data_IF_928662357214
#
_entry.id   IF_928662357214
#
_cell.length_a   1.000
_cell.length_b   1.000
_cell.length_c   1.000
_cell.angle_alpha   90.00
_cell.angle_beta   90.00
_cell.angle_gamma   90.00
#
_symmetry.space_group_name_H-M   'P 1'
#
loop_
_entity.id
_entity.type
_entity.pdbx_description
1 polymer ?
#
# COMPACT_ATOMS: atom_id res chain seq x y z
N UNK A 1 -3.14 25.60 -0.45
CA UNK A 1 -3.20 24.78 -1.21
C UNK A 1 -3.99 22.89 -0.25
N UNK A 2 -5.20 22.68 -1.41
CA UNK A 2 -5.71 21.71 -0.78
C UNK A 2 -4.76 20.07 -1.25
N UNK A 3 -4.30 19.56 -0.34
CA UNK A 3 -3.35 18.64 -0.95
C UNK A 3 -4.34 17.26 -1.77
N UNK A 4 -5.66 17.55 -1.83
CA UNK A 4 -6.11 16.89 -2.92
C UNK A 4 -6.04 16.99 -4.16
N UNK A 5 -6.01 18.28 -4.29
CA UNK A 5 -5.19 18.47 -5.74
C UNK A 5 -3.94 18.29 -6.31
N UNK A 6 -3.09 16.79 -5.60
CA UNK A 6 -1.64 16.57 -5.70
C UNK A 6 -2.32 14.67 -5.77
N UNK A 7 -3.28 14.75 -5.22
CA UNK A 7 -3.52 13.38 -5.48
C UNK A 7 -3.75 12.38 -7.10
N UNK A 8 -2.68 12.68 -7.87
CA UNK A 8 -2.97 12.92 -9.31
C UNK A 8 -3.22 10.98 -9.88
N UNK A 9 -2.47 9.98 -8.88
CA UNK A 9 -2.20 8.69 -9.15
C UNK A 9 -4.20 8.57 -8.59
N UNK A 10 -4.65 8.50 -7.42
CA UNK A 10 -6.13 8.56 -7.21
C UNK A 10 -7.04 9.27 -8.26
N UNK A 11 -6.48 10.60 -8.88
CA UNK A 11 -7.53 10.84 -10.13
C UNK A 11 -7.06 10.34 -11.32
N UNK A 12 -6.49 9.28 -11.87
CA UNK A 12 -5.77 8.58 -12.74
C UNK A 12 -6.91 7.80 -12.90
N UNK A 13 -6.93 6.57 -11.24
CA UNK A 13 -7.62 5.81 -11.32
C UNK A 13 -9.43 5.71 -11.34
N UNK A 14 -9.55 7.11 -11.18
CA UNK A 14 -11.12 7.23 -10.86
C UNK A 14 -11.49 7.09 -12.11
N UNK A 15 -10.39 8.26 -13.01
CA UNK A 15 -10.79 7.97 -14.51
C UNK A 15 -10.91 7.82 -15.41
N UNK A 16 -10.24 6.40 -14.91
CA UNK A 16 -10.46 4.54 -15.53
C UNK A 16 -11.65 4.34 -15.63
N UNK A 17 -12.33 4.86 -14.67
CA UNK A 17 -13.77 4.54 -14.69
C UNK A 17 -14.61 5.69 -15.01
N UNK A 18 -13.90 6.42 -15.45
CA UNK A 18 -15.17 7.96 -15.71
C UNK A 18 -15.56 8.93 -14.90
N UNK A 19 -14.76 8.64 -14.09
CA UNK A 19 -14.94 9.76 -12.67
C UNK A 19 -13.98 10.70 -12.54
N UNK A 20 -14.18 11.99 -11.94
CA UNK A 20 -13.07 12.72 -11.64
C UNK A 20 -13.03 12.97 -9.92
N UNK A 21 -13.67 12.53 -9.63
CA UNK A 21 -13.96 12.84 -8.12
C UNK A 21 -14.25 11.38 -7.60
N UNK A 22 -13.83 11.14 -5.92
CA UNK A 22 -14.50 9.97 -5.69
C UNK A 22 -15.47 9.94 -4.98
N UNK A 23 -16.30 11.03 -5.11
CA UNK A 23 -17.55 11.05 -4.28
C UNK A 23 -18.44 10.15 -5.40
N UNK A 24 -18.19 10.86 -6.97
CA UNK A 24 -19.41 9.79 -7.83
C UNK A 24 -19.16 8.70 -7.98
N UNK A 25 -17.51 8.04 -7.73
CA UNK A 25 -17.55 6.35 -7.81
C UNK A 25 -17.66 6.14 -6.35
N UNK A 26 -18.00 6.59 -5.58
CA UNK A 26 -19.07 6.32 -3.79
C UNK A 26 -20.20 5.94 -3.77
N UNK A 27 -20.67 7.56 -4.75
CA UNK A 27 -22.02 6.86 -4.98
C UNK A 27 -23.25 6.36 -5.82
N UNK A 28 -21.51 5.02 -6.56
CA UNK A 28 -22.40 4.23 -6.92
C UNK A 28 -21.93 2.92 -6.54
N UNK A 29 -21.34 2.88 -5.39
CA UNK A 29 -20.82 1.78 -4.48
C UNK A 29 -21.27 2.09 -2.73
N UNK A 30 -21.77 3.16 -2.52
CA UNK A 30 -21.82 3.19 -1.19
C UNK A 30 -23.63 2.33 -0.66
N UNK A 31 -24.52 1.80 -1.47
CA UNK A 31 -25.52 0.99 -1.33
C UNK A 31 -25.11 -0.59 -1.39
N UNK A 32 -24.33 -0.40 -2.29
CA UNK A 32 -24.15 -1.97 -2.70
C UNK A 32 -23.86 -2.95 -1.60
N UNK A 33 -24.27 -4.18 -1.46
CA UNK A 33 -23.79 -4.90 -0.63
C UNK A 33 -22.66 -5.59 -0.57
N UNK A 34 -22.10 -5.48 0.91
CA UNK A 34 -20.42 -6.14 0.87
C UNK A 34 -20.91 -7.67 0.79
N UNK A 35 -19.71 -8.61 0.34
CA UNK A 35 -19.56 -9.85 0.17
C UNK A 35 -19.34 -9.88 -1.61
N UNK A 36 -19.95 -11.47 -1.43
CA UNK A 36 -20.01 -12.10 -2.68
C UNK A 36 -21.58 -12.66 -3.29
N UNK A 37 -21.76 -13.26 -4.58
CA UNK A 37 -22.74 -13.51 -4.77
C UNK A 37 -22.31 -15.05 -5.02
N UNK A 38 -23.29 -15.86 -5.88
CA UNK A 38 -23.52 -17.38 -5.87
C UNK A 38 -22.79 -17.71 -6.61
N UNK A 39 -21.50 -16.88 -7.48
CA UNK A 39 -20.48 -17.44 -8.47
C UNK A 39 -19.08 -16.81 -7.57
N UNK A 40 -19.83 -16.56 -6.50
CA UNK A 40 -18.64 -15.69 -5.70
C UNK A 40 -17.98 -14.71 -6.37
N UNK A 41 -18.24 -13.92 -7.18
CA UNK A 41 -17.72 -12.52 -7.35
C UNK A 41 -18.11 -11.48 -6.74
N UNK A 42 -17.81 -10.18 -5.93
CA UNK A 42 -17.96 -9.37 -5.38
C UNK A 42 -19.02 -8.92 -6.28
N UNK A 43 -20.42 -7.97 -5.18
CA UNK A 43 -20.95 -7.15 -5.50
C UNK A 43 -21.01 -6.13 -6.29
N UNK A 44 -19.47 -5.71 -5.37
CA UNK A 44 -18.59 -4.26 -6.05
C UNK A 44 -18.56 -4.43 -7.44
N UNK A 45 -17.62 -5.67 -7.85
CA UNK A 45 -17.64 -6.04 -9.33
C UNK A 45 -18.73 -5.79 -10.57
N UNK A 46 -19.06 -6.19 -9.99
CA UNK A 46 -20.58 -5.91 -10.98
C UNK A 46 -21.01 -4.54 -11.62
N UNK A 47 -20.65 -3.74 -10.71
CA UNK A 47 -21.28 -2.24 -10.72
C UNK A 47 -19.87 -1.93 -11.34
N UNK A 48 -18.63 -2.04 -10.63
CA UNK A 48 -17.19 -1.40 -11.68
C UNK A 48 -17.22 -2.35 -13.12
N UNK A 49 -18.20 -3.23 -13.73
CA UNK A 49 -18.04 -3.90 -14.88
C UNK A 49 -19.30 -3.25 -15.75
N UNK A 50 -20.12 -2.73 -14.87
CA UNK A 50 -21.09 -1.29 -15.58
C UNK A 50 -20.92 -0.36 -15.90
N UNK A 51 -19.83 0.18 -15.02
CA UNK A 51 -19.17 1.20 -15.45
C UNK A 51 -18.16 1.25 -16.46
N UNK A 52 -17.16 -0.02 -16.69
CA UNK A 52 -16.19 0.10 -17.14
C UNK A 52 -16.76 -1.55 -18.00
N UNK A 53 -17.62 -1.78 -19.15
CA UNK A 53 -17.77 -3.15 -19.56
C UNK A 53 -16.41 -3.78 -20.77
N UNK A 54 -15.82 -2.84 -20.99
CA UNK A 54 -14.16 -3.11 -21.54
C UNK A 54 -13.55 -3.79 -21.00
N UNK A 55 -13.49 -3.49 -19.88
CA UNK A 55 -12.16 -4.16 -18.85
C UNK A 55 -13.50 -5.22 -18.12
N UNK A 56 -13.93 -5.82 -18.62
CA UNK A 56 -14.91 -7.20 -17.73
C UNK A 56 -13.81 -8.19 -17.32
N UNK A 57 -13.24 -8.73 -17.99
CA UNK A 57 -11.90 -10.18 -17.75
C UNK A 57 -11.14 -9.37 -17.41
N UNK A 58 -10.75 -8.19 -17.06
CA UNK A 58 -9.46 -8.18 -16.28
C UNK A 58 -9.79 -7.36 -15.37
N UNK A 59 -11.77 -7.04 -14.95
CA UNK A 59 -11.81 -6.67 -13.03
C UNK A 59 -12.28 -8.04 -13.16
N UNK A 60 -12.55 -9.26 -13.25
CA UNK A 60 -13.12 -10.30 -12.89
C UNK A 60 -11.66 -11.40 -12.36
N UNK A 61 -10.47 -10.77 -13.24
CA UNK A 61 -9.44 -11.26 -12.33
C UNK A 61 -8.70 -10.51 -11.56
N UNK A 62 -9.11 -9.42 -11.28
CA UNK A 62 -8.56 -8.63 -10.37
C UNK A 62 -9.53 -9.21 -8.92
N UNK A 63 -10.70 -9.24 -9.32
CA UNK A 63 -11.83 -9.49 -8.31
C UNK A 63 -11.91 -10.69 -7.35
N UNK A 64 -11.20 -11.92 -8.43
CA UNK A 64 -10.82 -13.26 -7.70
C UNK A 64 -9.73 -13.04 -7.39
N UNK A 65 -8.85 -12.17 -7.34
CA UNK A 65 -7.57 -12.09 -6.48
C UNK A 65 -8.02 -11.33 -5.14
N UNK A 66 -8.73 -10.68 -5.18
CA UNK A 66 -9.46 -9.83 -3.35
C UNK A 66 -9.96 -10.83 -3.29
N UNK A 67 -10.88 -11.60 -3.51
CA UNK A 67 -11.43 -12.88 -3.22
C UNK A 67 -10.17 -13.64 -1.89
N UNK A 68 -9.33 -14.15 -2.95
CA UNK A 68 -8.23 -14.89 -2.28
C UNK A 68 -8.01 -13.86 -1.42
N UNK A 69 -7.55 -13.03 -1.02
CA UNK A 69 -7.18 -12.22 0.07
C UNK A 69 -8.11 -12.09 1.11
N UNK A 70 -9.54 -12.20 0.76
CA UNK A 70 -10.31 -11.97 1.83
C UNK A 70 -10.69 -13.15 2.25
N UNK A 71 -10.61 -14.65 1.93
CA UNK A 71 -11.23 -15.77 2.48
C UNK A 71 -9.86 -16.17 3.28
N UNK A 72 -8.35 -15.96 2.48
CA UNK A 72 -7.12 -15.95 4.01
C UNK A 72 -6.93 -15.11 5.32
N UNK A 73 -7.75 -13.67 4.89
CA UNK A 73 -7.82 -13.08 6.54
C UNK A 73 -9.61 -13.98 7.00
N UNK A 74 -9.98 -14.18 6.82
CA UNK A 74 -11.34 -14.95 7.01
C UNK A 74 -11.38 -15.98 8.01
N UNK A 75 -10.22 -17.27 7.36
CA UNK A 75 -9.35 -18.18 7.24
C UNK A 75 -8.81 -17.91 8.77
N UNK A 76 -7.73 -17.08 8.58
CA UNK A 76 -6.52 -16.58 9.96
C UNK A 76 -7.35 -15.98 10.82
N UNK A 77 -8.05 -15.46 10.74
CA UNK A 77 -8.51 -14.14 12.11
C UNK A 77 -9.88 -14.93 12.66
N UNK A 78 -10.23 -16.53 12.03
CA UNK A 78 -11.43 -17.29 12.29
C UNK A 78 -12.93 -16.55 12.21
N UNK A 79 -12.69 -15.16 11.44
CA UNK A 79 -13.90 -14.43 10.96
C UNK A 79 -14.81 -14.51 9.69
N UNK A 80 -15.38 -15.61 9.78
CA UNK A 80 -16.09 -16.15 8.42
C UNK A 80 -16.51 -15.17 7.68
N UNK A 81 -17.68 -13.80 8.46
CA UNK A 81 -18.51 -13.12 7.94
C UNK A 81 -17.74 -11.84 7.64
N UNK A 82 -16.20 -11.99 7.45
CA UNK A 82 -15.65 -10.59 7.76
C UNK A 82 -16.42 -10.19 5.87
N UNK A 83 -16.18 -9.24 5.55
CA UNK A 83 -16.35 -8.44 3.85
C UNK A 83 -15.40 -6.91 3.81
N UNK A 84 -14.97 -6.50 2.76
CA UNK A 84 -14.80 -5.38 2.19
C UNK A 84 -15.78 -4.65 2.67
N UNK A 85 -15.37 -3.23 2.79
CA UNK A 85 -16.39 -2.01 2.43
C UNK A 85 -15.90 -1.45 1.22
N UNK A 86 -16.79 -1.15 0.35
CA UNK A 86 -16.65 -0.37 -1.03
C UNK A 86 -14.97 0.32 -0.96
N UNK A 87 -14.71 1.30 0.16
CA UNK A 87 -13.60 2.04 -0.07
C UNK A 87 -12.11 1.04 0.18
N UNK A 88 -12.50 -0.07 1.23
CA UNK A 88 -11.64 -0.61 1.26
C UNK A 88 -11.16 -1.53 0.24
N UNK A 89 -11.98 -2.19 -0.85
CA UNK A 89 -12.20 -2.94 -2.21
C UNK A 89 -11.65 -2.08 -2.86
N UNK A 90 -11.99 -0.84 -3.05
CA UNK A 90 -11.40 0.14 -4.18
C UNK A 90 -9.84 0.39 -3.91
N UNK A 91 -9.45 0.84 -2.66
CA UNK A 91 -7.95 0.65 -2.47
C UNK A 91 -7.13 -0.87 -2.90
N UNK A 92 -7.87 -1.89 -2.18
CA UNK A 92 -7.31 -2.89 -2.63
C UNK A 92 -7.45 -3.01 -4.28
N UNK A 93 -8.25 -2.90 -5.11
CA UNK A 93 -8.64 -2.96 -6.64
C UNK A 93 -7.65 -2.19 -7.13
N UNK A 94 -7.09 -1.02 -6.74
CA UNK A 94 -6.70 0.28 -7.29
C UNK A 94 -5.50 -0.26 -7.15
N UNK A 95 -4.87 -1.27 -5.97
CA UNK A 95 -3.07 -2.14 -6.07
C UNK A 95 -3.27 -2.99 -6.95
N UNK A 96 -3.99 -3.75 -7.14
CA UNK A 96 -4.21 -4.69 -8.23
C UNK A 96 -3.81 -3.80 -9.49
N UNK A 97 -4.82 -3.10 -9.86
CA UNK A 97 -4.08 -2.46 -11.11
C UNK A 97 -3.17 -1.76 -11.37
N UNK A 98 -2.59 -0.83 -10.21
CA UNK A 98 -1.22 -0.92 -10.18
C UNK A 98 0.14 -1.55 -10.51
N UNK A 99 -0.27 -2.91 -9.60
CA UNK A 99 0.82 -3.83 -9.81
C UNK A 99 1.08 -4.40 -11.10
N UNK A 100 0.22 -5.19 -11.59
CA UNK A 100 -0.28 -5.71 -12.59
C UNK A 100 0.37 -4.02 -13.37
N UNK A 101 0.30 -3.19 -14.12
CA UNK A 101 0.76 -1.97 -14.42
C UNK A 101 2.04 -2.22 -14.44
N UNK A 102 2.81 -1.88 -13.39
CA UNK A 102 4.13 -2.03 -12.79
C UNK A 102 5.11 -2.77 -12.90
N UNK A 103 4.38 -4.14 -12.77
CA UNK A 103 5.47 -4.87 -13.15
C UNK A 103 5.27 -5.85 -14.58
N UNK A 104 4.27 -5.46 -15.14
CA UNK A 104 4.23 -6.28 -16.87
C UNK A 104 4.33 -5.14 -17.82
N UNK A 105 4.05 -4.13 -17.59
CA UNK A 105 4.17 -2.97 -18.55
C UNK A 105 4.08 -1.37 -18.46
N UNK A 106 5.35 -1.27 -17.50
CA UNK A 106 6.15 -0.19 -16.53
C UNK A 106 6.13 1.05 -17.00
N UNK A 107 6.67 0.86 -18.64
CA UNK A 107 7.08 1.73 -19.70
C UNK A 107 6.10 2.70 -19.86
N UNK A 108 4.99 1.66 -20.45
CA UNK A 108 3.39 2.29 -20.93
C UNK A 108 2.99 3.03 -19.47
N UNK A 109 2.66 2.03 -18.64
CA UNK A 109 1.98 3.06 -17.68
C UNK A 109 2.49 4.07 -17.41
N UNK A 110 3.56 4.72 -17.41
CA UNK A 110 4.34 6.04 -17.05
C UNK A 110 3.78 6.77 -17.83
N UNK A 111 3.90 5.94 -19.75
CA UNK A 111 3.49 7.31 -20.43
C UNK A 111 1.88 7.42 -20.33
N UNK A 112 0.85 6.40 -20.24
CA UNK A 112 -0.21 6.93 -19.94
C UNK A 112 -0.56 8.03 -18.53
N UNK A 113 0.23 7.51 -17.69
CA UNK A 113 0.12 8.75 -16.53
C UNK A 113 0.48 9.75 -16.30
N UNK A 114 1.61 10.29 -16.99
CA UNK A 114 1.97 11.48 -17.93
C UNK A 114 0.95 12.27 -18.96
N UNK A 115 0.54 11.54 -19.99
CA UNK A 115 -0.37 11.85 -20.81
C UNK A 115 -1.79 12.65 -19.83
N UNK A 116 -2.28 11.59 -18.89
CA UNK A 116 -3.09 12.15 -18.34
C UNK A 116 -2.56 13.16 -17.15
N UNK A 117 -1.52 12.93 -16.72
CA UNK A 117 -0.98 14.25 -16.03
C UNK A 117 -0.85 15.42 -16.65
N UNK A 118 -0.34 15.87 -18.01
CA UNK A 118 -0.39 16.64 -19.29
C UNK A 118 -1.69 17.87 -19.16
N UNK A 119 -2.95 16.37 -19.49
CA UNK A 119 -4.41 17.77 -19.28
C UNK A 119 -4.55 17.94 -18.02
N UNK A 120 -4.25 16.54 -16.98
CA UNK A 120 -4.85 17.59 -15.51
C UNK A 120 -4.22 18.98 -14.98
N UNK A 121 -2.86 19.20 -15.31
CA UNK A 121 -2.01 20.03 -15.32
C UNK A 121 -2.70 21.20 -16.01
N UNK A 122 -3.00 21.39 -17.42
CA UNK A 122 -3.71 22.19 -18.02
C UNK A 122 -4.51 22.70 -17.59
N UNK A 123 -5.59 21.97 -17.59
CA UNK A 123 -7.21 22.23 -16.73
C UNK A 123 -7.11 22.80 -15.49
N UNK A 124 -6.00 21.97 -14.20
CA UNK A 124 -6.26 22.91 -13.17
C UNK A 124 -5.38 23.87 -12.98
N UNK A 125 -4.53 24.59 -14.06
CA UNK A 125 -3.51 25.13 -13.93
C UNK A 125 -2.32 25.09 -13.23
N UNK A 126 -2.11 23.98 -13.05
CA UNK A 126 -1.33 23.27 -12.26
C UNK A 126 0.44 22.60 -13.01
N UNK A 127 1.63 23.10 -12.11
CA UNK A 127 2.94 22.75 -12.59
C UNK A 127 3.29 21.63 -11.75
N UNK A 128 2.95 20.16 -11.58
CA UNK A 128 3.18 19.12 -11.44
C UNK A 128 4.18 18.23 -12.19
N UNK A 129 5.13 17.61 -11.74
CA UNK A 129 6.04 17.41 -12.59
C UNK A 129 5.99 16.31 -12.86
N UNK A 130 6.37 15.40 -14.33
CA UNK A 130 5.70 14.16 -14.57
C UNK A 130 6.25 12.92 -13.63
N UNK A 131 5.29 11.88 -13.62
CA UNK A 131 5.87 10.56 -13.21
C UNK A 131 6.96 10.09 -13.49
N UNK A 132 7.79 9.54 -12.88
CA UNK A 132 9.38 8.62 -13.60
C UNK A 132 8.97 7.70 -12.83
N UNK A 133 10.12 6.29 -13.30
CA UNK A 133 10.19 5.27 -12.24
C UNK A 133 10.26 5.49 -10.90
N UNK A 134 10.93 6.52 -10.61
CA UNK A 134 11.17 5.97 -9.24
C UNK A 134 9.71 6.82 -8.47
N UNK A 135 9.47 7.54 -8.78
CA UNK A 135 7.71 7.67 -8.28
C UNK A 135 6.86 6.67 -7.85
N UNK A 136 7.13 5.52 -9.31
CA UNK A 136 6.17 4.49 -8.93
C UNK A 136 6.82 3.44 -7.86
N UNK A 137 7.94 3.94 -7.75
CA UNK A 137 8.47 2.58 -6.32
C UNK A 137 7.50 2.83 -4.81
N UNK A 138 6.84 4.03 -4.64
CA UNK A 138 5.87 4.35 -3.82
C UNK A 138 4.77 4.26 -3.85
N UNK A 139 4.08 3.98 -3.03
CA UNK A 139 2.58 3.89 -2.99
C UNK A 139 1.80 4.25 -1.69
N UNK A 140 1.39 5.18 -1.43
CA UNK A 140 0.61 5.99 -0.47
C UNK A 140 -1.12 5.81 -0.21
N UNK A 141 -1.12 5.42 0.84
CA UNK A 141 -2.82 5.36 1.38
C UNK A 141 -2.98 5.89 2.47
N UNK A 142 -3.77 7.39 1.94
CA UNK A 142 -4.35 8.26 2.67
C UNK A 142 -5.67 7.63 2.82
N UNK A 143 -6.30 7.54 4.02
CA UNK A 143 -7.44 7.02 4.26
C UNK A 143 -7.81 7.69 6.12
N UNK A 144 -8.74 7.72 6.39
CA UNK A 144 -9.56 8.09 7.78
C UNK A 144 -8.92 6.99 9.06
N UNK A 145 -8.27 7.43 10.27
CA UNK A 145 -7.78 6.14 10.85
C UNK A 145 -9.39 5.71 11.51
N UNK A 146 -9.58 4.56 11.61
CA UNK A 146 -10.58 3.23 11.94
C UNK A 146 -11.23 2.85 10.33
N UNK A 147 -10.61 3.15 9.08
CA UNK A 147 -11.08 2.96 7.95
C UNK A 147 -10.03 1.16 7.43
N UNK A 148 -9.71 0.70 8.36
CA UNK A 148 -9.32 -0.73 8.37
C UNK A 148 -7.79 -0.63 7.41
N UNK A 149 -6.87 0.43 7.32
CA UNK A 149 -5.65 0.55 6.67
C UNK A 149 -5.03 -0.63 6.91
N UNK A 150 -4.98 -1.03 8.44
CA UNK A 150 -3.60 -2.26 8.67
C UNK A 150 -4.12 -3.49 7.98
N UNK A 151 -5.88 -3.89 8.07
CA UNK A 151 -5.77 -5.10 7.09
C UNK A 151 -5.73 -5.00 5.34
N UNK A 152 -5.50 -3.42 5.10
CA UNK A 152 -5.54 -3.03 3.89
C UNK A 152 -3.86 -3.33 3.18
N UNK A 153 -3.21 -3.36 4.36
CA UNK A 153 -1.52 -3.47 4.66
C UNK A 153 -1.27 -5.11 4.15
N UNK A 154 -1.94 -5.68 5.03
CA UNK A 154 -1.65 -6.92 4.88
C UNK A 154 -2.29 -7.93 3.77
N UNK A 155 -3.42 -7.39 2.75
CA UNK A 155 -3.70 -7.30 1.61
C UNK A 155 -2.33 -7.29 0.44
N UNK A 156 -2.01 -5.67 0.71
CA UNK A 156 -0.88 -5.66 0.16
C UNK A 156 0.41 -5.92 0.22
N UNK A 157 0.31 -6.83 1.37
CA UNK A 157 1.22 -7.59 1.14
C UNK A 157 1.43 -8.93 0.31
N UNK A 158 0.40 -9.57 0.16
CA UNK A 158 0.17 -9.94 -0.48
C UNK A 158 0.30 -9.84 -2.24
N UNK A 159 -0.11 -8.90 -1.97
CA UNK A 159 0.01 -8.22 -3.31
C UNK A 159 0.69 -8.37 -4.23
N UNK A 160 1.87 -7.26 -3.20
CA UNK A 160 3.25 -6.93 -3.88
C UNK A 160 3.93 -8.49 -4.14
N UNK A 161 3.90 -9.62 -2.99
CA UNK A 161 4.34 -10.51 -3.21
C UNK A 161 3.83 -11.36 -4.27
N UNK A 162 2.51 -11.60 -5.30
CA UNK A 162 2.07 -11.70 -6.27
C UNK A 162 2.55 -11.63 -7.07
N UNK A 163 3.16 -10.18 -7.29
CA UNK A 163 3.56 -9.42 -8.35
C UNK A 163 4.85 -9.11 -9.10
N UNK A 164 5.57 -9.29 -7.46
CA UNK A 164 6.95 -8.83 -7.53
C UNK A 164 7.52 -10.66 -8.01
N UNK A 165 8.36 -10.28 -9.21
CA UNK A 165 9.65 -11.12 -9.99
C UNK A 165 10.58 -11.39 -8.86
N UNK A 166 11.17 -10.79 -8.47
CA UNK A 166 12.03 -10.45 -7.66
C UNK A 166 11.87 -10.85 -5.74
N UNK A 167 13.04 -11.86 -5.59
CA UNK A 167 12.85 -11.62 -4.24
C UNK A 167 13.51 -10.97 -3.20
N UNK A 168 12.73 -10.57 -2.20
CA UNK A 168 13.50 -9.19 -1.64
C UNK A 168 14.24 -9.47 -0.27
N UNK A 169 15.06 -8.75 -0.08
CA UNK A 169 16.37 -9.01 0.64
C UNK A 169 15.81 -8.39 1.90
N UNK A 170 14.86 -7.42 2.38
CA UNK A 170 14.15 -7.53 3.29
C UNK A 170 12.84 -7.25 3.27
N UNK A 171 12.06 -7.24 4.50
CA UNK A 171 10.40 -6.90 4.50
C UNK A 171 10.47 -6.50 6.01
N UNK A 172 10.40 -5.25 5.52
CA UNK A 172 10.67 -4.10 6.88
C UNK A 172 8.74 -3.22 7.10
N UNK A 173 8.13 -3.23 8.30
CA UNK A 173 7.46 -2.52 9.09
C UNK A 173 8.10 -1.57 9.68
N UNK A 174 7.86 -0.17 9.60
CA UNK A 174 8.22 0.77 10.15
C UNK A 174 7.37 1.69 11.04
N UNK A 175 7.15 1.69 12.33
CA UNK A 175 6.02 1.97 13.31
C UNK A 175 6.47 3.07 13.91
N UNK A 176 5.58 4.38 13.80
CA UNK A 176 5.91 5.44 15.25
C UNK A 176 6.61 5.12 16.64
N UNK A 177 6.11 3.54 17.31
CA UNK A 177 6.90 3.87 18.59
C UNK A 177 6.82 2.16 18.94
N UNK A 178 6.98 1.65 19.67
CA UNK A 178 6.98 0.45 20.17
C UNK A 178 5.62 -0.27 20.62
N UNK A 179 4.41 0.55 20.78
CA UNK A 179 3.31 0.17 21.30
C UNK A 179 2.69 -0.40 20.30
N UNK A 180 2.81 0.47 18.82
CA UNK A 180 2.21 0.31 17.99
C UNK A 180 2.95 -1.02 16.97
N UNK A 181 4.11 -0.99 16.84
CA UNK A 181 5.09 -2.29 16.45
C UNK A 181 4.73 -3.26 17.32
N UNK A 182 4.21 -3.66 18.55
CA UNK A 182 3.38 -4.83 19.77
C UNK A 182 1.78 -5.19 18.84
N UNK A 183 1.38 -4.32 18.37
CA UNK A 183 -0.19 -4.11 17.73
C UNK A 183 -0.07 -4.86 16.34
N UNK A 184 0.92 -4.28 15.56
CA UNK A 184 0.88 -4.57 14.56
C UNK A 184 1.74 -5.91 14.42
N UNK A 185 2.55 -6.44 14.96
CA UNK A 185 3.16 -7.64 15.34
C UNK A 185 1.88 -8.69 15.50
N UNK A 186 0.86 -8.54 16.75
CA UNK A 186 -0.15 -9.38 17.06
C UNK A 186 -1.14 -9.23 15.90
N UNK A 187 -1.55 -8.73 15.19
CA UNK A 187 -2.72 -8.00 14.02
C UNK A 187 -1.87 -9.03 13.33
N UNK A 188 -0.84 -9.36 12.59
CA UNK A 188 -0.21 -9.56 11.55
C UNK A 188 -0.15 -11.43 11.41
N UNK A 189 0.40 -11.72 13.23
CA UNK A 189 -0.21 -13.00 13.69
C UNK A 189 -1.49 -13.61 13.33
N UNK A 190 -2.41 -12.87 13.29
CA UNK A 190 -3.59 -13.02 13.59
C UNK A 190 -4.15 -12.98 12.16
N UNK A 191 -3.27 -12.51 11.25
CA UNK A 191 -3.70 -12.51 9.38
C UNK A 191 -2.55 -13.93 9.03
N UNK A 192 -1.79 -14.36 9.61
CA UNK A 192 -1.16 -15.66 9.38
C UNK A 192 -0.15 -14.87 8.90
N UNK A 193 0.20 -13.57 8.62
CA UNK A 193 1.84 -13.42 7.95
C UNK A 193 2.91 -13.59 8.72
N UNK A 194 4.34 -14.20 8.52
CA UNK A 194 5.64 -14.44 9.15
C UNK A 194 5.59 -12.82 9.72
N UNK A 195 6.02 -12.66 11.01
CA UNK A 195 6.55 -11.71 11.41
C UNK A 195 7.40 -11.54 12.70
N UNK A 196 8.80 -10.52 12.89
CA UNK A 196 9.05 -10.66 14.26
C UNK A 196 9.38 -9.22 14.56
N UNK A 197 9.17 -8.80 15.83
CA UNK A 197 9.69 -7.60 16.69
C UNK A 197 11.40 -7.95 16.40
N UNK A 198 11.42 -6.69 16.39
CA UNK A 198 13.02 -6.41 16.63
C UNK A 198 12.95 -5.88 18.49
N UNK A 199 14.33 -6.48 19.04
CA UNK A 199 14.53 -7.28 19.88
C UNK A 199 15.56 -5.68 20.84
N UNK A 200 16.50 -5.46 19.78
CA UNK A 200 17.29 -4.74 20.15
C UNK A 200 19.12 -5.11 20.11
N UNK A 201 18.91 -6.38 19.40
CA UNK A 201 20.30 -7.23 19.00
C UNK A 201 20.43 -7.02 17.46
N UNK A 202 21.14 -6.69 17.36
CA UNK A 202 21.57 -6.44 15.89
C UNK A 202 21.48 -7.86 14.57
N UNK A 203 22.14 -8.93 15.96
CA UNK A 203 22.38 -10.26 14.89
C UNK A 203 20.54 -10.60 15.09
N UNK A 204 19.70 -10.46 15.45
CA UNK A 204 18.57 -10.88 15.38
C UNK A 204 17.88 -10.33 14.39
N UNK A 205 18.10 -9.25 13.59
CA UNK A 205 17.73 -8.57 12.50
C UNK A 205 17.79 -9.34 11.02
N UNK A 206 17.97 -10.52 10.67
CA UNK A 206 18.22 -11.85 9.57
C UNK A 206 16.87 -11.76 9.57
N UNK A 207 15.92 -11.80 8.64
CA UNK A 207 14.25 -12.72 8.59
C UNK A 207 14.70 -14.06 7.35
N UNK A 208 13.59 -14.26 7.88
CA UNK A 208 13.58 -15.33 6.65
C UNK A 208 12.89 -15.30 5.77
N UNK A 209 12.29 -16.34 4.93
CA UNK A 209 11.73 -15.12 3.54
C UNK A 209 10.70 -15.38 3.73
N UNK A 210 9.93 -14.02 3.20
CA UNK A 210 8.85 -13.44 3.73
C UNK A 210 8.41 -13.11 5.22
N UNK A 211 9.32 -13.14 5.97
CA UNK A 211 8.87 -12.59 7.14
C UNK A 211 9.02 -10.87 7.59
N UNK A 212 8.36 -10.44 8.03
CA UNK A 212 8.03 -8.85 8.40
C UNK A 212 9.35 -8.47 9.58
N UNK A 213 10.22 -7.85 9.44
CA UNK A 213 11.17 -7.18 10.54
C UNK A 213 10.21 -5.85 11.27
N UNK A 214 9.23 -6.21 12.24
CA UNK A 214 8.86 -4.46 12.72
C UNK A 214 9.64 -4.15 13.33
N UNK A 215 10.12 -2.32 13.15
CA UNK A 215 10.68 -1.84 13.95
C UNK A 215 10.42 -0.87 14.04
N UNK A 216 10.53 0.26 14.97
CA UNK A 216 10.10 1.44 15.67
C UNK A 216 10.92 2.49 14.67
N UNK A 217 10.79 3.76 14.59
CA UNK A 217 11.39 4.96 13.86
C UNK A 217 12.49 5.12 14.73
N UNK A 218 12.21 4.95 16.35
CA UNK A 218 13.20 5.83 16.93
C UNK A 218 14.44 4.86 17.55
N UNK A 219 14.42 3.77 16.64
CA UNK A 219 15.75 2.63 16.69
C UNK A 219 15.84 2.70 15.04
N UNK A 220 16.13 3.83 14.41
CA UNK A 220 16.49 3.83 13.17
C UNK A 220 17.18 5.00 13.52
N UNK A 221 18.71 4.69 12.76
CA UNK A 221 19.48 6.01 12.52
C UNK A 221 20.08 5.55 10.99
N UNK A 222 21.07 7.26 11.04
CA UNK A 222 21.86 7.36 9.81
C UNK A 222 23.67 6.56 10.02
N UNK A 223 23.80 7.25 11.12
CA UNK A 223 25.21 6.23 12.54
C UNK A 223 24.97 5.42 13.38
N UNK A 224 25.20 4.77 13.63
CA UNK A 224 25.42 4.17 15.15
C UNK A 224 26.55 4.99 15.72
N UNK A 225 26.00 5.99 16.83
CA UNK A 225 27.20 5.44 17.94
C UNK A 225 26.86 5.25 19.20
N UNK A 226 27.56 4.32 19.43
CA UNK A 226 27.59 3.76 20.50
C UNK A 226 27.16 2.45 20.87
N UNK A 227 27.03 1.95 21.78
CA UNK A 227 26.17 0.28 22.09
C UNK A 227 24.62 0.52 22.28
N UNK A 228 24.05 1.35 21.77
CA UNK A 228 22.59 0.78 21.71
C UNK A 228 21.82 0.05 21.40
N UNK A 229 20.79 0.41 21.19
CA UNK A 229 19.85 -1.01 21.14
C UNK A 229 19.19 -0.14 19.39
N UNK A 230 19.98 1.09 18.56
CA UNK A 230 19.82 1.34 17.44
C UNK A 230 20.64 0.80 16.37
N UNK A 231 19.62 0.99 15.14
CA UNK A 231 20.37 -0.30 13.61
C UNK A 231 20.51 1.15 12.68
N UNK A 232 21.69 1.19 12.32
CA UNK A 232 21.94 1.75 10.84
C UNK A 232 21.03 1.14 9.80
N UNK A 233 20.67 2.62 9.05
CA UNK A 233 19.91 1.68 8.10
C UNK A 233 20.52 1.18 7.18
N UNK A 234 21.75 1.65 6.47
CA UNK A 234 23.01 0.25 6.03
C UNK A 234 22.56 -1.17 6.50
N UNK A 235 22.31 -1.35 7.41
CA UNK A 235 22.07 -3.11 7.74
C UNK A 235 21.09 -3.35 7.14
N UNK A 236 20.19 -2.27 6.51
CA UNK A 236 19.19 -2.86 5.30
C UNK A 236 19.45 -2.57 3.78
N UNK A 237 21.01 -2.03 3.37
CA UNK A 237 21.03 -2.53 1.81
C UNK A 237 20.52 -3.31 1.56
N UNK A 238 20.32 -2.95 0.26
CA UNK A 238 19.37 -4.30 -1.04
C UNK A 238 18.21 -3.84 -1.44
N UNK A 239 17.52 -4.85 -1.77
CA UNK A 239 15.95 -4.56 -2.07
C UNK A 239 15.21 -5.16 -1.49
N UNK A 240 14.25 -3.93 -0.99
CA UNK A 240 13.77 -4.10 0.11
C UNK A 240 11.91 -4.02 -0.13
N UNK A 241 11.38 -4.03 0.70
CA UNK A 241 10.15 -3.95 0.64
C UNK A 241 9.38 -3.32 2.23
N UNK A 242 8.99 -2.08 2.11
CA UNK A 242 9.24 -1.04 3.34
C UNK A 242 7.61 -0.89 3.27
N UNK A 243 7.12 -0.94 4.87
CA UNK A 243 5.44 -0.69 5.26
C UNK A 243 5.94 0.45 6.10
N UNK A 244 5.32 1.50 6.13
CA UNK A 244 4.97 2.87 6.57
C UNK A 244 3.95 2.98 7.43
N UNK A 245 3.50 2.86 8.95
CA UNK A 245 2.43 2.89 9.58
C UNK A 245 2.89 4.78 9.77
N UNK A 246 1.67 5.18 9.66
CA UNK A 246 1.20 6.88 10.08
C UNK A 246 3.34 7.69 9.42
N UNK A 247 2.62 7.71 8.18
CA UNK A 247 3.60 8.16 7.66
C UNK A 247 4.35 9.93 7.79
N UNK A 248 3.30 10.51 8.28
CA UNK A 248 3.19 11.80 8.79
C UNK A 248 3.17 12.18 9.86
N UNK A 249 3.63 11.61 11.04
CA UNK A 249 3.92 11.95 12.36
C UNK A 249 5.35 12.30 12.44
N UNK A 250 5.60 13.42 13.43
CA UNK A 250 6.56 14.29 13.52
C UNK A 250 6.40 15.70 13.81
N UNK A 251 7.45 16.27 14.61
CA UNK A 251 7.62 17.94 14.57
C UNK A 251 8.13 17.90 13.16
N UNK A 252 8.39 18.81 12.40
CA UNK A 252 8.43 19.69 11.19
C UNK A 252 9.96 18.83 10.83
N UNK A 253 11.05 19.16 11.48
CA UNK A 253 12.27 18.82 12.16
C UNK A 253 12.22 17.46 11.61
N UNK A 254 12.09 16.68 13.05
CA UNK A 254 12.12 15.01 12.63
C UNK A 254 11.09 14.32 12.02
N UNK A 255 9.86 14.50 11.23
CA UNK A 255 9.74 14.73 10.02
C UNK A 255 10.39 14.27 9.10
N UNK A 256 11.04 15.35 8.68
CA UNK A 256 12.16 15.35 7.40
C UNK A 256 13.07 14.05 7.91
N UNK A 257 13.93 14.05 9.08
CA UNK A 257 14.73 13.38 9.40
C UNK A 257 14.00 11.71 9.18
N UNK A 258 12.86 11.42 9.66
CA UNK A 258 12.45 9.84 9.41
C UNK A 258 11.83 9.86 7.65
N UNK A 259 11.39 10.76 7.41
CA UNK A 259 11.25 11.12 5.85
C UNK A 259 12.66 10.05 5.11
N UNK A 260 13.46 10.62 5.35
CA UNK A 260 14.93 10.72 4.64
C UNK A 260 15.52 9.10 5.21
N UNK A 261 15.08 8.83 6.39
CA UNK A 261 15.54 7.54 6.83
C UNK A 261 14.88 6.33 6.08
N UNK A 262 13.33 6.18 5.88
CA UNK A 262 12.33 5.34 5.20
C UNK A 262 12.95 5.51 4.02
N UNK A 263 13.47 6.64 3.70
CA UNK A 263 13.51 6.34 1.79
C UNK A 263 14.99 5.86 1.74
N UNK A 264 16.08 6.58 2.72
CA UNK A 264 17.31 5.29 1.82
C UNK A 264 16.88 3.81 2.46
N UNK A 265 15.94 3.04 3.45
CA UNK A 265 15.65 2.16 3.50
C UNK A 265 15.17 1.73 2.10
N UNK A 266 14.01 2.08 1.62
CA UNK A 266 13.58 2.01 0.14
C UNK A 266 14.03 2.28 -1.03
N UNK A 267 15.33 2.74 -0.95
CA UNK A 267 15.59 3.47 -2.37
C UNK A 267 15.40 2.41 -3.54
N UNK A 268 15.87 1.23 -3.02
CA UNK A 268 16.65 0.06 -3.72
C UNK A 268 15.12 -0.79 -4.45
N UNK A 269 13.83 -0.21 -3.80
CA UNK A 269 12.70 -1.11 -3.06
C UNK A 269 11.44 -0.84 -3.84
N UNK A 270 10.49 -1.22 -2.67
CA UNK A 270 9.20 -0.74 -2.47
C UNK A 270 8.63 -0.11 -1.64
N UNK A 271 8.04 1.34 -1.32
CA UNK A 271 7.69 1.28 -0.26
C UNK A 271 6.11 1.43 -0.23
N UNK A 272 5.37 0.59 0.59
CA UNK A 272 3.89 1.45 0.90
C UNK A 272 3.63 2.29 2.58
N UNK A 273 3.18 3.23 2.13
CA UNK A 273 2.94 4.45 3.34
C UNK A 273 1.49 4.21 3.45
N UNK A 274 1.23 4.59 4.50
CA UNK A 274 -0.22 4.46 5.49
C UNK A 274 -0.37 5.80 6.13
N UNK A 275 -1.53 6.56 6.16
CA UNK A 275 -1.57 8.02 6.94
C UNK A 275 -3.00 7.91 6.80
N UNK A 276 -3.26 9.11 8.11
CA UNK A 276 -4.76 9.43 8.28
C UNK A 276 -5.01 11.13 7.93
#
# INVERSE_FOLDING_TARGET
MKLENHLVLNKYFLNLFGFNEFNELREKLKDTQEGYDSTGRSYFIDVLIGLKPEWEDLLLKYDSAIREYVEKLRQNRKQPNFNLKYFQYLAVLFTEIFLERYYNNKERFIAELNEFLEKFNNENKMEISLFTEEDLKKLAFWMATGSGKTLIMHINYWQILKYSKNKWDNIILITPNEGLSKQHYEELRLSGIPCKLYDGNIDNLKTREGEILIIDIYKLTEEKKGEGVSVDVSFFDGKNLVFIDEGHKGQRTEEQKWKNLRENIGKNGFIFEYSA
#
